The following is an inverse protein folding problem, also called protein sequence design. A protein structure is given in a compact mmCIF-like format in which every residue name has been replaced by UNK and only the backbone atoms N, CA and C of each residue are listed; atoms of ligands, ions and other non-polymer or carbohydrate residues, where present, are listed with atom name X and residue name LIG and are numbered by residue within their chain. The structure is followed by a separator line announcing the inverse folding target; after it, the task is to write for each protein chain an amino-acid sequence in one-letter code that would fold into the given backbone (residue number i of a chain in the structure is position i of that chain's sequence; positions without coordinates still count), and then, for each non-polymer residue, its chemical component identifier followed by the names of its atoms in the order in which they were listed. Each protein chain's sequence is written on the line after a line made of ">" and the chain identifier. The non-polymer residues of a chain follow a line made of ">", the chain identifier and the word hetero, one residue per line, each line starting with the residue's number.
data_IF_014712140497
#
_entry.id   IF_014712140497
#
_cell.length_a   1.000
_cell.length_b   1.000
_cell.length_c   1.000
_cell.angle_alpha   90.00
_cell.angle_beta   90.00
_cell.angle_gamma   90.00
#
_symmetry.space_group_name_H-M   'P 1'
#
loop_
_entity.id
_entity.type
_entity.pdbx_description
1 polymer ?
#
# COMPACT_ATOMS: atom_id res chain seq x y z
N UNK A 1 33.23 -69.67 -39.57
CA UNK A 1 31.70 -68.87 -39.15
C UNK A 1 31.73 -67.75 -37.64
N UNK A 2 31.74 -66.39 -37.78
CA UNK A 2 32.04 -65.50 -36.55
C UNK A 2 30.50 -65.39 -36.16
N UNK A 3 30.71 -66.01 -34.12
CA UNK A 3 29.67 -66.53 -33.72
C UNK A 3 29.29 -64.53 -33.42
N UNK A 4 28.23 -63.87 -33.74
CA UNK A 4 27.77 -62.68 -33.40
C UNK A 4 27.40 -62.94 -31.94
N UNK A 5 27.97 -62.11 -31.04
CA UNK A 5 27.64 -61.72 -29.29
C UNK A 5 26.06 -61.03 -29.51
N UNK A 6 25.18 -61.62 -28.81
CA UNK A 6 23.67 -60.78 -28.71
C UNK A 6 23.73 -59.97 -27.86
N UNK A 7 24.78 -60.28 -26.95
CA UNK A 7 25.17 -58.52 -26.32
C UNK A 7 25.37 -56.84 -26.99
N UNK A 8 25.89 -57.01 -28.21
CA UNK A 8 25.80 -56.19 -29.20
C UNK A 8 25.07 -55.70 -30.01
N UNK A 9 23.63 -55.91 -29.95
CA UNK A 9 22.69 -56.02 -30.80
C UNK A 9 21.60 -54.94 -29.99
N UNK A 10 22.03 -54.79 -28.63
CA UNK A 10 20.79 -54.39 -27.65
C UNK A 10 21.26 -53.18 -27.53
N UNK A 11 22.40 -52.61 -27.58
CA UNK A 11 22.96 -51.19 -27.65
C UNK A 11 22.66 -50.56 -28.64
N UNK A 12 22.53 -51.10 -29.72
CA UNK A 12 22.08 -50.58 -31.07
C UNK A 12 20.60 -49.72 -31.53
N UNK A 13 19.79 -50.64 -30.46
CA UNK A 13 18.18 -50.18 -30.39
C UNK A 13 18.21 -49.21 -29.50
N UNK A 14 18.57 -49.22 -28.46
CA UNK A 14 18.29 -47.71 -26.94
C UNK A 14 18.74 -46.62 -27.81
N UNK A 15 19.64 -46.68 -28.65
CA UNK A 15 20.00 -45.13 -29.31
C UNK A 15 19.07 -44.49 -30.23
N UNK A 16 17.74 -44.81 -30.50
CA UNK A 16 16.92 -45.05 -31.81
C UNK A 16 15.65 -43.89 -30.72
N UNK A 17 15.12 -44.24 -29.26
CA UNK A 17 14.60 -43.46 -28.51
C UNK A 17 14.56 -42.18 -28.10
N UNK A 18 15.38 -41.44 -27.85
CA UNK A 18 15.64 -39.95 -27.24
C UNK A 18 15.53 -39.14 -28.59
N UNK A 19 15.02 -39.37 -29.51
CA UNK A 19 14.70 -37.93 -30.65
C UNK A 19 13.17 -37.32 -30.07
N UNK A 20 12.51 -37.81 -29.48
CA UNK A 20 11.26 -36.79 -28.93
C UNK A 20 12.02 -35.35 -28.48
N UNK A 21 12.63 -34.76 -29.10
CA UNK A 21 12.67 -33.11 -29.33
C UNK A 21 11.41 -32.69 -28.53
N UNK A 22 10.62 -32.87 -27.68
CA UNK A 22 9.70 -32.01 -26.97
C UNK A 22 9.67 -30.72 -27.00
N UNK A 23 8.93 -30.22 -28.10
CA UNK A 23 8.86 -28.49 -28.64
C UNK A 23 7.58 -28.54 -27.52
N UNK A 24 7.57 -28.65 -26.33
CA UNK A 24 6.91 -27.71 -25.57
C UNK A 24 6.37 -26.39 -25.59
N UNK A 25 5.39 -26.16 -26.02
CA UNK A 25 4.44 -24.76 -26.88
C UNK A 25 5.32 -24.02 -25.99
N UNK A 26 6.19 -23.01 -26.24
CA UNK A 26 6.47 -21.98 -25.73
C UNK A 26 5.22 -21.52 -24.79
N UNK A 27 5.54 -21.19 -23.58
CA UNK A 27 4.11 -20.92 -22.47
C UNK A 27 4.54 -19.27 -22.33
N UNK A 28 3.56 -17.74 -22.56
CA UNK A 28 4.07 -16.69 -22.56
C UNK A 28 3.26 -16.22 -21.28
N UNK A 29 3.97 -15.87 -20.39
CA UNK A 29 3.18 -15.35 -19.09
C UNK A 29 2.47 -14.46 -18.89
N UNK A 30 1.00 -13.99 -18.21
CA UNK A 30 0.69 -12.62 -18.65
C UNK A 30 1.51 -11.37 -17.98
N UNK A 31 0.91 -10.25 -18.38
CA UNK A 31 2.28 -9.07 -18.07
C UNK A 31 0.75 -7.97 -17.41
N UNK A 32 2.12 -7.74 -16.67
CA UNK A 32 0.86 -6.22 -16.03
C UNK A 32 2.04 -5.13 -15.57
N UNK A 33 1.52 -3.93 -15.43
CA UNK A 33 1.52 -2.87 -15.53
C UNK A 33 0.55 -1.90 -14.39
N UNK A 34 1.16 -0.35 -14.33
CA UNK A 34 0.61 0.29 -13.41
C UNK A 34 0.47 1.44 -14.55
N UNK A 35 -0.55 2.70 -14.95
CA UNK A 35 -0.26 3.65 -15.44
C UNK A 35 -0.17 4.66 -14.87
N UNK A 36 0.25 5.65 -15.43
CA UNK A 36 0.63 6.54 -15.08
C UNK A 36 -0.57 7.64 -15.00
N UNK A 37 -0.57 8.65 -14.10
CA UNK A 37 -1.60 9.96 -14.38
C UNK A 37 -1.64 10.89 -12.89
N UNK A 38 -2.58 12.31 -13.42
CA UNK A 38 -2.20 13.36 -12.15
C UNK A 38 -3.30 12.69 -10.89
N UNK A 39 -3.60 11.53 -11.17
CA UNK A 39 -4.61 10.73 -9.83
C UNK A 39 -4.32 9.65 -9.80
N UNK A 40 -3.37 8.63 -10.52
CA UNK A 40 -2.57 8.04 -9.74
C UNK A 40 -1.35 7.31 -9.29
N UNK A 41 -1.42 6.41 -8.14
CA UNK A 41 0.37 6.11 -8.03
C UNK A 41 0.45 5.16 -8.84
N UNK A 42 1.76 5.38 -9.46
CA UNK A 42 2.27 4.24 -10.42
C UNK A 42 3.61 4.22 -9.90
N UNK A 43 4.92 4.36 -9.26
CA UNK A 43 5.76 4.49 -8.68
C UNK A 43 5.73 5.10 -6.99
N UNK A 44 6.80 4.84 -6.62
CA UNK A 44 7.41 5.69 -5.26
C UNK A 44 7.16 6.61 -4.74
N UNK A 45 5.69 6.90 -3.73
CA UNK A 45 5.58 8.16 -3.28
C UNK A 45 5.33 8.17 -2.18
N UNK A 46 5.54 9.64 -1.59
CA UNK A 46 5.25 10.64 0.07
C UNK A 46 3.46 10.00 0.14
N UNK A 47 3.24 10.02 1.17
CA UNK A 47 1.54 9.96 1.44
C UNK A 47 1.23 10.22 3.11
N UNK A 48 0.03 10.45 3.24
CA UNK A 48 -0.55 11.10 4.48
C UNK A 48 -0.72 9.44 5.21
N UNK A 49 -0.51 9.22 6.61
CA UNK A 49 -1.11 8.34 6.79
C UNK A 49 -2.59 7.87 6.33
N UNK A 50 -2.82 6.68 6.24
CA UNK A 50 -4.60 6.24 6.13
C UNK A 50 -4.95 7.03 4.78
N UNK A 51 -3.99 7.33 4.00
CA UNK A 51 -4.71 8.48 2.60
C UNK A 51 -5.48 7.32 1.67
N UNK A 52 -6.29 7.74 1.16
CA UNK A 52 -7.31 7.18 -0.64
C UNK A 52 -5.88 6.79 -1.53
N UNK A 53 -5.08 5.54 -1.65
CA UNK A 53 -4.24 5.53 -2.90
C UNK A 53 -4.84 4.95 -4.35
N UNK A 54 -4.99 5.55 -5.28
CA UNK A 54 -5.66 5.37 -6.22
C UNK A 54 -4.73 5.06 -7.22
N UNK A 55 -4.79 3.57 -7.62
CA UNK A 55 -4.24 3.15 -9.10
C UNK A 55 -4.52 2.37 -9.76
N UNK A 56 -4.14 2.64 -11.40
CA UNK A 56 -4.23 2.09 -12.28
C UNK A 56 -3.99 1.20 -13.23
N UNK A 57 -4.19 -0.38 -12.87
CA UNK A 57 -4.06 -1.42 -13.25
C UNK A 57 -4.32 -1.79 -14.29
N UNK A 58 -3.36 -2.25 -15.44
CA UNK A 58 -3.76 -3.09 -16.43
C UNK A 58 -3.00 -4.01 -16.69
N UNK A 59 -3.35 -5.24 -16.99
CA UNK A 59 -3.42 -6.50 -17.09
C UNK A 59 -3.26 -7.09 -18.38
N UNK A 60 -2.63 -8.04 -19.22
CA UNK A 60 -2.69 -8.83 -20.37
C UNK A 60 -2.58 -9.93 -20.28
N UNK A 61 -2.96 -11.02 -20.67
CA UNK A 61 -3.09 -12.37 -20.88
C UNK A 61 -1.86 -12.55 -21.89
N UNK A 62 -1.36 -13.42 -21.45
CA UNK A 62 -0.04 -13.89 -22.47
C UNK A 62 -0.56 -15.51 -23.15
N UNK A 63 -0.33 -16.45 -23.02
CA UNK A 63 -0.97 -17.92 -23.81
C UNK A 63 -2.19 -17.98 -22.80
N UNK A 64 -1.73 -18.31 -21.70
CA UNK A 64 -2.98 -18.86 -20.73
C UNK A 64 -3.98 -17.39 -20.71
N UNK A 65 -5.29 -17.95 -19.92
CA UNK A 65 -6.46 -16.73 -19.57
C UNK A 65 -5.94 -16.34 -18.35
N UNK A 66 -6.07 -14.81 -17.71
CA UNK A 66 -6.18 -14.22 -16.39
C UNK A 66 -6.83 -14.99 -15.74
N UNK A 67 -6.52 -14.92 -14.19
CA UNK A 67 -7.19 -15.86 -13.16
C UNK A 67 -7.56 -15.27 -12.34
N UNK A 68 -6.50 -14.87 -11.50
CA UNK A 68 -6.29 -14.61 -10.25
C UNK A 68 -5.67 -12.58 -10.51
N UNK A 69 -6.02 -11.62 -9.63
CA UNK A 69 -5.61 -10.67 -9.11
C UNK A 69 -5.11 -10.25 -7.57
N UNK A 70 -4.01 -10.11 -7.10
CA UNK A 70 -3.68 -10.20 -5.88
C UNK A 70 -3.05 -8.82 -5.79
N UNK A 71 -3.29 -8.35 -4.75
CA UNK A 71 -2.78 -7.54 -3.71
C UNK A 71 -1.93 -7.50 -2.36
N UNK A 72 -0.73 -7.35 -2.52
CA UNK A 72 -0.02 -7.34 -0.86
C UNK A 72 0.46 -6.60 -0.70
N UNK A 73 0.87 -5.99 0.85
CA UNK A 73 1.39 -4.82 1.68
C UNK A 73 2.83 -5.85 2.25
N UNK A 74 3.42 -5.67 2.15
CA UNK A 74 5.02 -6.51 2.73
C UNK A 74 4.78 -7.62 2.69
N UNK A 75 4.93 -8.26 1.48
CA UNK A 75 4.47 -9.86 1.62
C UNK A 75 3.05 -10.13 1.72
N UNK A 76 2.41 -9.64 3.06
CA UNK A 76 0.77 -10.33 3.11
C UNK A 76 -0.19 -9.31 2.29
N UNK A 77 -1.43 -10.42 2.00
CA UNK A 77 -2.24 -10.32 1.15
C UNK A 77 -2.36 -9.15 1.74
N UNK A 78 -3.19 -8.01 1.22
CA UNK A 78 -4.12 -6.52 1.97
C UNK A 78 -5.12 -6.94 1.86
N UNK A 79 -5.37 -6.31 3.75
CA UNK A 79 -7.03 -7.13 3.94
C UNK A 79 -7.65 -6.01 2.76
N UNK A 80 -8.97 -6.53 2.83
CA UNK A 80 -10.30 -6.30 1.87
C UNK A 80 -10.77 -4.68 2.51
N UNK A 81 -11.02 -4.51 4.12
CA UNK A 81 -11.54 -3.85 4.60
C UNK A 81 -10.73 -2.67 4.29
N UNK A 82 -9.32 -2.94 3.71
CA UNK A 82 -8.35 -1.35 3.24
C UNK A 82 -8.93 -0.99 1.54
N UNK A 83 -9.28 -2.01 0.98
CA UNK A 83 -9.40 -1.76 -0.30
C UNK A 83 -11.40 -1.30 -0.58
N UNK A 84 -11.24 0.18 -0.81
CA UNK A 84 -12.56 1.11 -0.61
C UNK A 84 -13.11 1.11 -2.44
N UNK A 85 -12.30 0.41 -3.51
CA UNK A 85 -12.92 0.69 -4.54
C UNK A 85 -12.16 -0.80 -5.71
N UNK A 86 -12.92 -1.15 -6.52
CA UNK A 86 -12.17 -1.89 -7.81
C UNK A 86 -11.77 -3.26 -7.69
N UNK A 87 -12.05 -3.63 -7.05
CA UNK A 87 -12.35 -5.00 -6.79
C UNK A 87 -12.91 -5.37 -5.28
N UNK A 88 -13.65 -6.61 -5.42
CA UNK A 88 -14.42 -7.13 -4.17
C UNK A 88 -14.13 -8.51 -3.53
N UNK A 89 -13.17 -8.35 -3.71
CA UNK A 89 -11.90 -9.71 -3.25
C UNK A 89 -10.48 -9.95 -2.95
N UNK A 90 -9.85 -9.69 -2.31
CA UNK A 90 -8.70 -10.32 -2.49
C UNK A 90 -7.93 -11.32 -1.86
N UNK A 91 -7.32 -12.50 -3.13
CA UNK A 91 -7.35 -12.65 -4.42
C UNK A 91 -8.86 -12.25 -5.20
N UNK A 92 -8.46 -11.94 -5.99
CA UNK A 92 -9.77 -11.31 -7.10
C UNK A 92 -10.23 -12.56 -8.13
N UNK A 93 -10.99 -13.03 -8.33
CA UNK A 93 -11.53 -13.99 -9.51
C UNK A 93 -11.69 -13.56 -10.56
N UNK A 94 -11.15 -13.29 -11.71
CA UNK A 94 -11.40 -12.70 -13.01
C UNK A 94 -12.20 -13.42 -13.86
N UNK A 95 -12.88 -12.91 -14.75
CA UNK A 95 -13.93 -14.01 -15.35
C UNK A 95 -14.51 -12.80 -16.17
N UNK A 96 -14.99 -13.41 -17.60
CA UNK A 96 -16.02 -12.32 -18.69
C UNK A 96 -14.23 -11.85 -19.53
N UNK A 97 -14.91 -10.92 -19.80
CA UNK A 97 -13.62 -10.13 -20.54
C UNK A 97 -12.48 -9.93 -19.54
N UNK A 98 -12.56 -10.15 -18.41
CA UNK A 98 -11.04 -9.73 -17.34
C UNK A 98 -10.34 -10.79 -17.95
N UNK A 99 -10.71 -11.96 -18.18
CA UNK A 99 -9.95 -13.15 -18.55
C UNK A 99 -9.14 -12.66 -19.82
N UNK A 100 -8.72 -11.92 -20.87
CA UNK A 100 -8.36 -11.10 -21.72
C UNK A 100 -7.46 -10.05 -21.33
N UNK A 101 -8.18 -8.98 -20.70
CA UNK A 101 -7.92 -7.53 -20.37
C UNK A 101 -8.26 -7.65 -19.27
N UNK A 102 -7.76 -6.97 -17.95
CA UNK A 102 -7.73 -6.79 -16.76
C UNK A 102 -7.66 -5.10 -16.34
N UNK A 103 -8.47 -4.39 -16.87
CA UNK A 103 -8.36 -3.01 -16.50
C UNK A 103 -8.74 -2.05 -15.67
N UNK A 104 -8.52 -1.65 -14.35
CA UNK A 104 -9.23 -1.22 -13.06
C UNK A 104 -8.77 -0.16 -12.82
N UNK A 105 -9.12 1.16 -12.39
CA UNK A 105 -8.57 1.63 -11.13
C UNK A 105 -9.39 1.10 -9.76
N UNK A 106 -7.64 0.83 -9.30
CA UNK A 106 -8.21 0.43 -7.78
C UNK A 106 -7.82 1.05 -6.26
N UNK A 107 -8.79 1.70 -5.62
CA UNK A 107 -8.35 2.22 -4.68
C UNK A 107 -8.90 1.76 -3.11
N UNK A 108 -7.41 2.03 -2.01
CA UNK A 108 -7.08 1.40 -1.30
C UNK A 108 -6.65 2.76 -0.12
N UNK A 109 -6.55 1.91 1.29
CA UNK A 109 -5.83 3.01 2.43
C UNK A 109 -4.61 2.77 2.56
N UNK A 110 -3.53 3.90 2.48
CA UNK A 110 -2.52 3.59 2.84
C UNK A 110 -2.46 2.82 3.80
N UNK A 111 -1.06 2.67 4.83
CA UNK A 111 -0.60 2.17 5.66
C UNK A 111 -0.54 3.07 6.82
N UNK A 112 -0.80 2.99 8.25
CA UNK A 112 -1.36 4.28 9.42
C UNK A 112 0.62 4.17 9.89
N UNK A 113 1.33 3.34 9.78
CA UNK A 113 3.12 3.63 10.35
C UNK A 113 3.84 3.52 9.45
N UNK A 114 4.87 3.90 9.14
CA UNK A 114 6.49 3.35 8.58
C UNK A 114 6.06 3.56 7.36
N UNK A 115 6.85 2.78 6.37
CA UNK A 115 7.08 2.40 5.16
C UNK A 115 6.38 0.88 4.70
N UNK A 116 5.61 0.41 3.81
CA UNK A 116 5.02 -0.12 3.55
C UNK A 116 5.53 -0.72 1.33
N UNK A 117 5.81 -1.67 1.24
CA UNK A 117 5.46 -2.47 0.05
C UNK A 117 4.75 -2.79 -0.14
N UNK A 118 4.09 -2.10 -1.91
CA UNK A 118 3.15 -2.78 -2.08
C UNK A 118 3.19 -3.64 -3.57
N UNK A 119 3.09 -4.25 -3.73
CA UNK A 119 2.86 -5.79 -4.92
C UNK A 119 1.70 -6.10 -5.66
N UNK A 120 1.45 -5.79 -6.47
CA UNK A 120 0.20 -6.46 -7.59
C UNK A 120 0.70 -7.23 -8.34
N UNK A 121 -0.04 -8.52 -8.50
CA UNK A 121 0.14 -9.66 -8.60
C UNK A 121 -0.55 -10.45 -9.84
N UNK A 122 -0.66 -11.08 -11.03
CA UNK A 122 -1.65 -11.63 -11.57
C UNK A 122 -1.01 -12.91 -12.12
N UNK A 123 -1.96 -13.71 -11.93
CA UNK A 123 -2.07 -14.68 -12.44
C UNK A 123 -2.72 -15.47 -13.18
N UNK A 124 -2.41 -15.96 -14.30
CA UNK A 124 -3.15 -16.92 -15.37
C UNK A 124 -3.33 -18.03 -15.02
N UNK A 125 -4.59 -18.86 -15.95
CA UNK A 125 -5.12 -19.99 -15.45
C UNK A 125 -4.03 -21.52 -15.61
N UNK A 126 -2.64 -20.97 -16.44
CA UNK A 126 -1.80 -22.21 -16.17
C UNK A 126 -1.05 -21.73 -14.55
N UNK A 127 -0.97 -20.67 -14.12
CA UNK A 127 -0.36 -20.46 -12.95
C UNK A 127 1.13 -19.65 -13.00
N UNK A 128 1.19 -19.16 -14.33
CA UNK A 128 1.79 -18.27 -14.77
C UNK A 128 1.66 -17.32 -13.81
N UNK A 129 2.60 -16.06 -13.51
CA UNK A 129 2.57 -14.93 -12.66
C UNK A 129 3.63 -13.67 -13.63
N UNK A 130 2.74 -12.07 -13.26
CA UNK A 130 3.62 -11.33 -13.14
C UNK A 130 3.14 -10.21 -12.19
N UNK A 131 4.19 -9.49 -11.72
CA UNK A 131 3.97 -8.41 -10.90
C UNK A 131 4.95 -7.18 -11.19
N UNK A 132 3.90 -6.21 -10.22
CA UNK A 132 4.66 -4.53 -10.48
C UNK A 132 4.64 -4.31 -8.93
N UNK A 133 5.45 -3.18 -8.30
CA UNK A 133 5.00 -2.70 -7.17
C UNK A 133 5.40 -1.44 -7.07
N UNK A 134 5.39 -0.37 -5.73
CA UNK A 134 5.96 0.78 -5.31
C UNK A 134 5.99 0.34 -4.18
N UNK A 135 6.55 1.32 -3.55
CA UNK A 135 7.03 1.91 -1.97
C UNK A 135 6.25 2.46 -1.63
N UNK A 136 5.43 2.80 -0.34
CA UNK A 136 4.91 3.99 -0.02
C UNK A 136 5.39 4.51 0.87
N UNK A 137 6.51 5.55 0.91
CA UNK A 137 6.73 6.08 2.63
C UNK A 137 5.83 7.66 3.00
N UNK A 138 5.37 7.23 4.58
CA UNK A 138 4.38 8.69 5.18
C UNK A 138 5.08 9.57 4.90
N UNK A 139 4.56 10.26 4.70
CA UNK A 139 4.93 11.86 5.50
C UNK A 139 5.10 11.48 7.05
N UNK A 140 6.10 12.54 6.64
CA UNK A 140 6.40 12.81 8.57
C UNK A 140 5.05 13.42 9.35
N UNK A 141 5.21 13.01 10.50
CA UNK A 141 3.76 14.11 11.04
C UNK A 141 4.50 15.14 11.76
N UNK A 142 4.15 16.33 11.34
CA UNK A 142 4.97 17.21 12.24
C UNK A 142 4.28 16.92 13.61
N UNK A 143 5.18 17.19 14.60
CA UNK A 143 5.13 16.99 15.99
C UNK A 143 5.33 18.78 16.24
N UNK A 144 3.44 18.54 16.73
CA UNK A 144 3.20 20.20 17.35
C UNK A 144 4.15 20.09 18.45
N UNK A 145 4.91 20.73 18.08
CA UNK A 145 6.24 21.50 19.33
C UNK A 145 5.52 22.84 19.91
N UNK A 146 4.90 23.02 20.90
CA UNK A 146 4.53 24.26 21.53
C UNK A 146 5.46 24.18 22.73
N UNK A 147 6.12 24.95 22.50
CA UNK A 147 7.04 25.30 23.90
C UNK A 147 6.51 26.81 23.95
N UNK A 148 5.82 26.78 25.19
CA UNK A 148 5.65 28.20 25.75
C UNK A 148 6.42 28.47 27.35
N UNK A 149 7.78 29.01 26.51
CA UNK A 149 8.97 29.48 27.08
C UNK A 149 8.46 30.18 28.09
N UNK A 150 8.55 31.02 29.40
CA UNK A 150 8.88 32.34 29.99
C UNK A 150 7.20 32.90 29.75
N UNK A 151 6.13 32.31 29.61
CA UNK A 151 4.28 33.48 29.34
C UNK A 151 4.23 33.33 30.80
N UNK A 152 4.43 34.71 31.63
CA UNK A 152 3.47 35.16 33.07
C UNK A 152 1.90 35.05 32.74
N UNK A 153 1.99 34.40 33.35
CA UNK A 153 0.15 34.14 33.82
C UNK A 153 0.17 34.92 34.98
N UNK A 154 -0.51 35.82 35.03
CA UNK A 154 -0.85 36.80 36.29
C UNK A 154 -2.18 35.82 36.80
N UNK A 155 -2.63 36.24 38.52
CA UNK A 155 -3.93 35.75 38.42
C UNK A 155 -5.25 36.76 38.25
N UNK A 156 -6.01 36.31 37.66
CA UNK A 156 -7.12 36.69 37.31
C UNK A 156 -7.61 38.06 38.01
N UNK A 157 -7.83 38.27 39.36
CA UNK A 157 -7.39 39.41 39.82
C UNK A 157 -6.41 40.28 39.31
N UNK A 158 -5.53 40.15 39.03
CA UNK A 158 -4.56 40.92 38.51
C UNK A 158 -4.68 42.31 37.28
N UNK A 159 -3.85 43.60 37.52
CA UNK A 159 -4.48 44.18 35.88
C UNK A 159 -4.00 43.47 35.07
N UNK A 160 -2.95 43.21 34.73
CA UNK A 160 -2.17 42.73 33.45
C UNK A 160 -1.95 41.04 33.61
N UNK A 161 -2.11 40.44 32.41
CA UNK A 161 -1.74 39.03 32.59
C UNK A 161 -2.55 37.74 33.11
N UNK A 162 -3.87 38.50 33.44
CA UNK A 162 -4.66 37.47 34.40
C UNK A 162 -5.30 35.97 32.72
N UNK A 163 -4.94 36.21 31.82
CA UNK A 163 -5.05 34.98 30.43
C UNK A 163 -4.46 34.57 29.65
N UNK A 164 -4.52 33.44 28.89
CA UNK A 164 -3.79 32.68 27.97
C UNK A 164 -4.36 32.90 26.95
N UNK A 165 -4.40 34.00 25.76
CA UNK A 165 -4.52 33.48 24.19
C UNK A 165 -4.10 32.50 23.64
N UNK A 166 -4.51 31.71 22.96
CA UNK A 166 -4.09 30.03 22.62
C UNK A 166 -4.22 30.40 20.81
N UNK A 167 -4.68 31.51 20.43
CA UNK A 167 -4.28 31.78 19.17
C UNK A 167 -3.27 32.02 18.80
N UNK A 168 -2.36 33.26 19.53
CA UNK A 168 -1.54 33.86 19.92
C UNK A 168 -0.49 33.60 20.24
N UNK A 169 -0.31 32.89 21.57
CA UNK A 169 0.04 32.22 22.60
C UNK A 169 0.82 33.47 23.50
N UNK A 170 -0.43 34.16 23.35
CA UNK A 170 0.45 35.69 24.35
C UNK A 170 -0.49 35.75 25.56
N UNK A 171 0.16 36.06 26.74
CA UNK A 171 -0.82 36.68 27.87
C UNK A 171 -1.81 38.01 27.47
N UNK A 172 -2.36 38.14 27.64
CA UNK A 172 -3.75 39.28 27.84
C UNK A 172 -4.26 39.42 29.13
N UNK A 173 -4.59 40.73 29.38
CA UNK A 173 -5.50 41.15 30.28
C UNK A 173 -6.98 39.95 30.79
N UNK A 174 -7.34 40.00 31.97
CA UNK A 174 -8.24 38.54 32.30
C UNK A 174 -9.66 39.29 31.53
N UNK A 175 -9.97 40.80 31.72
CA UNK A 175 -11.36 41.25 30.46
C UNK A 175 -11.02 40.72 29.20
N UNK A 176 -9.77 40.94 28.39
CA UNK A 176 -9.75 40.45 27.09
C UNK A 176 -10.32 39.32 26.62
N UNK A 177 -11.48 39.47 25.56
CA UNK A 177 -12.07 38.62 24.91
C UNK A 177 -11.75 37.32 24.47
N UNK A 178 -10.49 37.82 23.74
CA UNK A 178 -9.42 36.71 23.57
C UNK A 178 -8.76 35.49 24.17
N UNK A 179 -8.63 35.82 25.22
CA UNK A 179 -8.84 34.85 26.70
C UNK A 179 -9.06 33.82 26.64
N UNK A 180 -8.36 32.46 26.31
CA UNK A 180 -8.99 31.32 26.00
C UNK A 180 -9.11 30.27 27.57
N UNK A 181 -7.30 30.59 28.30
CA UNK A 181 -7.25 30.23 29.46
C UNK A 181 -7.01 30.98 30.67
N UNK A 182 -7.51 30.88 31.76
CA UNK A 182 -7.80 32.31 33.25
C UNK A 182 -7.20 31.35 34.32
N UNK A 183 -6.15 31.45 35.05
CA UNK A 183 -6.23 31.61 36.42
C UNK A 183 -7.26 32.10 37.72
N UNK A 184 -8.05 31.27 37.91
CA UNK A 184 -8.87 32.24 38.83
C UNK A 184 -8.52 32.63 40.47
N UNK A 185 -6.88 32.07 40.14
CA UNK A 185 -6.18 32.22 41.65
C UNK A 185 -7.05 31.21 42.55
N UNK A 186 -6.08 31.17 43.72
CA UNK A 186 -6.51 30.19 44.87
C UNK A 186 -7.99 31.27 45.59
N UNK A 187 -8.92 30.42 45.76
CA UNK A 187 -9.93 31.03 46.46
C UNK A 187 -9.62 30.31 47.97
N UNK A 188 -9.04 30.75 49.35
CA UNK A 188 -9.04 30.32 50.45
C UNK A 188 -10.56 29.96 51.04
N UNK A 189 -10.85 28.63 51.22
CA UNK A 189 -12.38 28.41 51.64
C UNK A 189 -12.89 29.88 51.99
N UNK A 190 -14.25 30.04 51.63
CA UNK A 190 -15.21 30.26 52.05
C UNK A 190 -16.26 29.28 52.57
N UNK A 191 -16.04 29.29 53.99
CA UNK A 191 -16.95 28.12 54.52
C UNK A 191 -18.34 28.98 54.37
N UNK A 192 -19.27 27.52 54.25
CA UNK A 192 -20.60 28.28 53.42
C UNK A 192 -21.39 28.90 55.04
#
# INVERSE_FOLDING_TARGET
>A
MKKLNLFSILVLAAILTLGYTSCTEDLFPPSITLESGDNYISSNAQVDPDANITVKVKATKGTDALNLFTIYENGTKLPLERITSGINANPALLSGTETDLFEKEITFKSQSSGESDYLFVIEDSGALKDSIGFTLTLNPKTELNLFVDSLKVGNFKGPDYGSIDLQTGTTVASSNASGDVQDIGWVEGTTQ
#
